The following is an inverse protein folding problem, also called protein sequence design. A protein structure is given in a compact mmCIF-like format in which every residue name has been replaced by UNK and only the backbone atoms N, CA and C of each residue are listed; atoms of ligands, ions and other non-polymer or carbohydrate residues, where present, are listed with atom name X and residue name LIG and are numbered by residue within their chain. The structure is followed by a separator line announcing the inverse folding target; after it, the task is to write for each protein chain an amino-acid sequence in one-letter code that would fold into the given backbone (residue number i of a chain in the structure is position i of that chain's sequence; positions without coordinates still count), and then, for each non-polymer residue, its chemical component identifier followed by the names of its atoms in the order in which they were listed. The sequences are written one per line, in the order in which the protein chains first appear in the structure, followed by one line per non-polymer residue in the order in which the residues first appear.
data_IF_251860273146
#
_entry.id   IF_251860273146
#
_cell.length_a   1.000
_cell.length_b   1.000
_cell.length_c   1.000
_cell.angle_alpha   90.00
_cell.angle_beta   90.00
_cell.angle_gamma   90.00
#
_symmetry.space_group_name_H-M   'P 1'
#
loop_
_entity.id
_entity.type
_entity.pdbx_description
1 polymer ?
#
# COMPACT_ATOMS: atom_id res chain seq x y z
N UNK A 1 -29.87 -26.05 -102.40
CA UNK A 1 -29.31 -25.50 -101.51
C UNK A 1 -29.35 -25.95 -100.15
N UNK A 2 -27.78 -26.02 -99.79
CA UNK A 2 -27.04 -26.07 -98.59
C UNK A 2 -27.19 -25.64 -97.70
N UNK A 3 -27.82 -26.29 -96.36
CA UNK A 3 -27.37 -25.46 -95.34
C UNK A 3 -26.48 -26.12 -94.48
N UNK A 4 -25.41 -25.46 -93.65
CA UNK A 4 -24.35 -25.80 -93.17
C UNK A 4 -24.85 -25.54 -91.74
N UNK A 5 -24.99 -26.78 -90.85
CA UNK A 5 -24.65 -26.68 -89.48
C UNK A 5 -23.17 -26.52 -88.80
N UNK A 6 -23.27 -25.38 -88.22
CA UNK A 6 -22.19 -25.18 -87.42
C UNK A 6 -22.65 -25.65 -85.53
N UNK A 7 -21.58 -26.40 -85.46
CA UNK A 7 -21.45 -27.00 -83.85
C UNK A 7 -20.36 -26.07 -83.00
N UNK A 8 -21.16 -25.90 -82.09
CA UNK A 8 -20.87 -25.15 -81.43
C UNK A 8 -20.22 -25.63 -79.70
N UNK A 9 -18.86 -25.99 -79.84
CA UNK A 9 -18.01 -26.09 -78.52
C UNK A 9 -17.88 -25.78 -77.19
N UNK A 10 -19.23 -25.95 -76.27
CA UNK A 10 -18.35 -25.17 -74.95
C UNK A 10 -17.60 -25.75 -73.74
N UNK A 11 -16.70 -25.14 -73.99
CA UNK A 11 -15.54 -25.45 -72.70
C UNK A 11 -15.90 -25.06 -72.03
N UNK A 12 -16.21 -26.39 -70.64
CA UNK A 12 -16.32 -25.98 -69.44
C UNK A 12 -15.27 -25.23 -68.47
N UNK A 13 -14.82 -24.33 -68.06
CA UNK A 13 -14.02 -23.86 -67.48
C UNK A 13 -14.08 -24.56 -65.95
N UNK A 14 -13.51 -25.39 -65.10
CA UNK A 14 -13.26 -25.61 -63.92
C UNK A 14 -12.81 -24.45 -62.96
N UNK A 15 -13.39 -23.68 -62.38
CA UNK A 15 -12.68 -22.90 -61.28
C UNK A 15 -12.28 -23.26 -59.75
N UNK A 16 -10.90 -24.33 -59.92
CA UNK A 16 -10.90 -24.48 -58.50
C UNK A 16 -10.62 -23.79 -57.41
N UNK A 17 -11.59 -23.58 -56.11
CA UNK A 17 -11.57 -22.53 -55.38
C UNK A 17 -10.96 -23.13 -54.77
N UNK A 18 -8.97 -22.16 -53.79
CA UNK A 18 -8.37 -23.07 -53.15
C UNK A 18 -9.18 -21.89 -52.02
N UNK A 19 -9.41 -22.47 -50.94
CA UNK A 19 -10.00 -22.23 -49.96
C UNK A 19 -8.25 -22.26 -48.78
N UNK A 20 -8.12 -21.22 -48.97
CA UNK A 20 -7.08 -20.64 -47.77
C UNK A 20 -7.50 -19.95 -46.41
N UNK A 21 -7.69 -21.79 -45.35
CA UNK A 21 -7.92 -21.27 -44.06
C UNK A 21 -6.74 -20.53 -43.26
N UNK A 22 -7.11 -19.32 -42.95
CA UNK A 22 -6.76 -18.55 -41.98
C UNK A 22 -6.57 -19.42 -40.86
N UNK A 23 -5.94 -19.67 -40.47
CA UNK A 23 -5.80 -20.60 -38.86
C UNK A 23 -5.65 -18.99 -38.29
N UNK A 24 -6.47 -18.49 -37.47
CA UNK A 24 -6.82 -17.51 -36.29
C UNK A 24 -5.42 -18.18 -35.15
N UNK A 25 -4.35 -17.52 -35.45
CA UNK A 25 -3.81 -17.02 -34.34
C UNK A 25 -4.42 -16.68 -33.20
N UNK A 26 -4.75 -17.57 -31.94
CA UNK A 26 -5.03 -17.68 -30.88
C UNK A 26 -3.96 -16.73 -30.14
N UNK A 27 -4.42 -15.26 -29.75
CA UNK A 27 -3.06 -14.86 -28.90
C UNK A 27 -2.76 -15.67 -27.78
N UNK A 28 -1.56 -15.48 -27.56
CA UNK A 28 -0.60 -16.58 -26.30
C UNK A 28 -1.65 -15.97 -25.27
N UNK A 29 -2.49 -17.28 -24.55
CA UNK A 29 -2.52 -16.48 -22.91
C UNK A 29 -1.72 -16.12 -22.37
N UNK A 30 -1.71 -15.17 -21.53
CA UNK A 30 -0.90 -14.85 -20.77
C UNK A 30 -0.34 -15.79 -19.60
N UNK A 31 0.74 -16.01 -19.39
CA UNK A 31 1.44 -16.94 -18.57
C UNK A 31 1.06 -16.53 -17.09
N UNK A 32 0.57 -17.42 -16.35
CA UNK A 32 0.58 -17.39 -14.53
C UNK A 32 1.90 -16.39 -14.63
N UNK A 33 1.73 -14.85 -13.69
CA UNK A 33 2.84 -14.25 -13.23
C UNK A 33 3.09 -15.13 -11.85
N UNK A 34 4.41 -15.41 -11.70
CA UNK A 34 4.86 -15.95 -10.67
C UNK A 34 4.57 -15.44 -9.59
N UNK A 35 3.88 -15.81 -8.14
CA UNK A 35 3.48 -15.44 -6.99
C UNK A 35 4.89 -15.64 -6.18
N UNK A 36 5.84 -14.54 -5.49
CA UNK A 36 6.65 -14.88 -4.72
C UNK A 36 6.07 -14.07 -3.24
N UNK A 37 4.67 -13.72 -3.27
CA UNK A 37 4.41 -12.97 -2.31
C UNK A 37 4.10 -14.35 -0.67
N UNK A 38 4.85 -14.24 0.01
CA UNK A 38 4.66 -14.98 1.43
C UNK A 38 3.34 -14.26 2.44
N UNK A 39 2.34 -14.65 2.04
CA UNK A 39 0.88 -13.98 3.05
C UNK A 39 1.28 -14.73 4.44
N UNK A 40 0.91 -13.95 5.78
CA UNK A 40 1.52 -14.30 6.96
C UNK A 40 0.37 -15.61 7.30
N UNK A 41 0.40 -16.35 7.98
CA UNK A 41 -1.01 -17.47 8.55
C UNK A 41 -2.11 -16.66 8.73
N UNK A 42 -3.35 -17.07 8.37
CA UNK A 42 -4.33 -16.23 8.97
C UNK A 42 -4.54 -14.91 8.25
N UNK A 43 -3.57 -14.48 7.26
CA UNK A 43 -3.57 -13.15 6.58
C UNK A 43 -4.55 -13.30 5.38
N UNK A 44 -5.88 -12.52 5.58
CA UNK A 44 -6.30 -13.08 3.74
C UNK A 44 -5.32 -11.43 3.19
N UNK A 45 -5.16 -11.38 1.83
CA UNK A 45 -4.50 -10.53 1.20
C UNK A 45 -5.26 -10.49 -0.19
N UNK A 46 -4.97 -9.41 -1.10
CA UNK A 46 -4.85 -9.40 -2.06
C UNK A 46 -3.76 -8.26 -2.96
N UNK A 47 -3.48 -8.83 -3.64
CA UNK A 47 -1.88 -8.26 -3.87
C UNK A 47 -2.09 -8.01 -5.84
N UNK A 48 -1.33 -6.85 -6.27
CA UNK A 48 -0.89 -6.69 -7.29
C UNK A 48 0.12 -5.38 -7.57
N UNK A 49 1.24 -6.24 -8.14
CA UNK A 49 2.35 -5.17 -8.73
C UNK A 49 2.45 -4.89 -10.25
N UNK A 50 2.58 -3.83 -10.55
CA UNK A 50 2.67 -3.43 -11.72
C UNK A 50 3.60 -2.31 -12.16
N UNK A 51 4.46 -3.19 -13.17
CA UNK A 51 5.83 -2.83 -13.68
C UNK A 51 5.06 -1.71 -14.98
N UNK A 52 5.40 -0.24 -14.80
CA UNK A 52 5.19 1.22 -16.03
C UNK A 52 5.98 0.92 -16.72
N UNK A 53 7.60 0.21 -16.45
CA UNK A 53 8.09 0.13 -18.04
C UNK A 53 7.91 -1.13 -18.62
N UNK A 54 7.73 -2.43 -18.37
CA UNK A 54 7.13 -3.08 -19.21
C UNK A 54 5.78 -2.81 -19.61
N UNK A 55 4.89 -2.57 -18.48
CA UNK A 55 3.57 -2.19 -18.72
C UNK A 55 2.89 -3.68 -18.39
N UNK A 56 3.67 -4.42 -17.49
CA UNK A 56 3.06 -5.72 -16.93
C UNK A 56 2.74 -5.98 -15.28
N UNK A 57 2.03 -6.84 -15.06
CA UNK A 57 2.13 -7.42 -13.76
C UNK A 57 2.96 -8.23 -13.44
N UNK A 58 3.92 -7.87 -12.06
CA UNK A 58 4.82 -8.44 -11.62
C UNK A 58 4.76 -9.70 -10.61
N UNK A 59 3.38 -8.98 -9.93
CA UNK A 59 2.70 -9.99 -8.74
C UNK A 59 1.22 -10.17 -8.94
N UNK A 60 0.65 -10.94 -8.55
CA UNK A 60 -0.70 -11.13 -8.38
C UNK A 60 -0.84 -11.80 -8.13
N UNK A 61 -1.92 -11.68 -6.89
CA UNK A 61 -2.83 -12.59 -5.76
C UNK A 61 -3.98 -11.98 -5.10
N UNK A 62 -4.91 -12.76 -5.64
CA UNK A 62 -6.49 -12.49 -5.45
C UNK A 62 -6.62 -10.97 -5.82
N UNK A 63 -6.51 -10.08 -7.28
CA UNK A 63 -6.19 -9.03 -7.56
C UNK A 63 -7.37 -8.41 -7.55
N UNK A 64 -8.48 -9.44 -7.57
CA UNK A 64 -10.07 -8.55 -7.79
C UNK A 64 -10.62 -8.78 -6.35
N UNK A 65 -10.19 -9.28 -5.31
CA UNK A 65 -10.99 -9.54 -4.13
C UNK A 65 -11.22 -7.93 -3.94
N UNK A 66 -12.28 -8.30 -3.31
CA UNK A 66 -13.08 -6.69 -2.54
C UNK A 66 -12.77 -6.71 -0.84
N UNK A 67 -12.08 -5.78 -0.49
CA UNK A 67 -11.66 -4.85 0.68
C UNK A 67 -12.11 -3.53 0.72
N UNK A 68 -12.63 -3.68 2.08
CA UNK A 68 -12.83 -2.12 2.29
C UNK A 68 -11.91 -1.08 2.31
N UNK A 69 -11.83 -0.18 1.77
CA UNK A 69 -10.72 0.65 1.40
C UNK A 69 -10.07 1.40 2.00
N UNK A 70 -10.58 1.47 3.03
CA UNK A 70 -10.40 2.27 4.68
C UNK A 70 -10.00 3.81 3.74
N UNK A 71 -8.80 3.74 4.39
CA UNK A 71 -8.52 5.87 3.60
C UNK A 71 -7.81 5.44 1.93
N UNK A 72 -7.66 4.38 1.06
CA UNK A 72 -7.79 4.34 -0.33
C UNK A 72 -8.42 4.77 -0.69
N UNK A 73 -9.54 5.09 -0.47
CA UNK A 73 -10.62 5.82 -1.29
C UNK A 73 -10.46 7.10 -1.30
N UNK A 74 -9.56 7.96 -0.10
CA UNK A 74 -9.13 9.45 -0.25
C UNK A 74 -8.62 9.72 -1.92
N UNK A 75 -8.12 8.65 -2.62
CA UNK A 75 -7.60 8.87 -3.92
C UNK A 75 -8.94 9.13 -5.12
N UNK A 76 -9.90 8.46 -4.78
CA UNK A 76 -11.03 9.34 -5.47
C UNK A 76 -11.41 9.98 -5.11
N UNK A 77 -11.55 10.60 -3.98
CA UNK A 77 -12.18 11.95 -3.44
C UNK A 77 -11.38 13.06 -4.48
N UNK A 78 -9.93 12.54 -3.65
CA UNK A 78 -9.13 13.73 -4.59
C UNK A 78 -9.12 14.13 -6.03
N UNK A 79 -9.46 12.88 -7.03
CA UNK A 79 -9.71 13.01 -8.60
C UNK A 79 -10.94 13.35 -8.31
N UNK A 80 -12.04 13.16 -8.20
CA UNK A 80 -13.28 13.63 -8.63
C UNK A 80 -13.08 15.34 -8.11
N UNK A 81 -12.60 15.44 -6.82
CA UNK A 81 -12.61 17.14 -6.57
C UNK A 81 -11.89 17.90 -7.87
N UNK A 82 -10.92 17.38 -8.04
CA UNK A 82 -10.11 17.84 -8.91
C UNK A 82 -10.85 17.86 -10.90
N UNK A 83 -11.65 16.66 -11.20
CA UNK A 83 -11.91 16.43 -12.41
C UNK A 83 -11.98 17.58 -13.26
N UNK A 84 -12.74 18.17 -12.70
CA UNK A 84 -13.89 19.72 -13.67
C UNK A 84 -13.03 20.69 -13.25
N UNK A 85 -11.78 20.92 -12.97
CA UNK A 85 -11.42 22.03 -12.89
C UNK A 85 -10.48 22.99 -13.59
N UNK A 86 -10.23 22.52 -14.91
CA UNK A 86 -9.21 22.83 -15.67
C UNK A 86 -10.13 23.77 -16.41
N UNK A 87 -9.51 24.66 -17.28
CA UNK A 87 -7.84 24.07 -17.49
C UNK A 87 -6.79 24.65 -16.79
N UNK A 88 -7.06 25.36 -15.55
CA UNK A 88 -5.61 25.85 -14.79
C UNK A 88 -5.40 24.83 -13.60
N UNK A 89 -6.57 24.25 -13.24
CA UNK A 89 -7.06 23.06 -12.10
C UNK A 89 -6.49 23.88 -10.56
N UNK A 90 -6.46 25.58 -10.56
CA UNK A 90 -6.67 26.64 -9.45
C UNK A 90 -7.26 25.43 -8.55
N UNK A 91 -6.71 25.59 -7.49
CA UNK A 91 -7.18 24.79 -5.65
C UNK A 91 -7.30 25.94 -5.03
N UNK A 92 -8.75 26.94 -4.69
CA UNK A 92 -8.54 27.30 -3.41
C UNK A 92 -7.52 26.97 -2.19
N UNK A 93 -7.31 28.15 -1.61
CA UNK A 93 -6.13 27.61 -0.40
C UNK A 93 -6.72 26.63 0.81
N UNK A 94 -7.47 27.06 1.28
CA UNK A 94 -8.57 26.19 2.09
C UNK A 94 -8.19 24.90 1.39
N UNK A 95 -8.72 24.22 0.06
CA UNK A 95 -8.80 23.29 0.04
C UNK A 95 -7.78 22.41 -0.50
N UNK A 96 -6.82 23.36 -1.01
CA UNK A 96 -5.38 23.20 -0.68
C UNK A 96 -4.81 22.67 0.75
N UNK A 97 -4.89 23.40 1.56
CA UNK A 97 -4.80 22.27 2.84
C UNK A 97 -5.79 21.32 3.02
N UNK A 98 -6.90 21.19 3.17
CA UNK A 98 -7.68 19.96 3.28
C UNK A 98 -7.37 18.95 2.29
N UNK A 99 -6.44 18.95 1.35
CA UNK A 99 -6.24 18.17 0.38
C UNK A 99 -4.77 17.65 0.73
N UNK A 100 -4.22 18.71 1.17
CA UNK A 100 -2.44 18.01 1.50
C UNK A 100 -2.81 17.31 3.31
N UNK A 101 -3.59 17.59 3.96
CA UNK A 101 -3.91 17.31 5.10
C UNK A 101 -4.01 15.66 4.54
N UNK A 102 -5.73 15.79 4.01
CA UNK A 102 -6.29 14.21 3.47
C UNK A 102 -5.10 13.20 3.33
N UNK A 103 -4.42 13.38 2.47
CA UNK A 103 -3.18 12.54 1.00
C UNK A 103 -2.08 12.63 2.17
N UNK A 104 -1.60 13.63 2.94
CA UNK A 104 -0.40 13.24 3.14
C UNK A 104 -0.35 13.07 4.86
N UNK A 105 -1.80 13.12 5.30
CA UNK A 105 -1.54 12.82 7.02
C UNK A 105 -2.75 11.50 7.39
N UNK A 106 -3.59 11.35 6.20
CA UNK A 106 -5.04 10.42 6.08
C UNK A 106 -6.30 10.91 7.35
N UNK A 107 -6.15 12.86 7.12
CA UNK A 107 -6.96 13.42 7.80
C UNK A 107 -8.59 13.01 7.78
N UNK A 108 -9.24 12.18 8.46
CA UNK A 108 -10.65 12.00 8.20
C UNK A 108 -11.29 13.48 8.19
N UNK A 109 -11.42 13.87 9.08
CA UNK A 109 -11.93 15.46 9.01
C UNK A 109 -12.44 15.98 7.45
N UNK A 110 -10.45 16.12 7.15
CA UNK A 110 -10.93 16.70 5.22
C UNK A 110 -11.60 15.75 4.28
N UNK A 111 -11.54 14.01 4.70
CA UNK A 111 -12.02 13.06 4.62
C UNK A 111 -13.92 12.99 4.28
N UNK A 112 -13.94 13.36 5.62
CA UNK A 112 -15.70 13.41 5.76
C UNK A 112 -15.82 14.63 5.13
N UNK A 113 -15.05 16.32 4.86
CA UNK A 113 -15.86 17.26 3.96
C UNK A 113 -15.81 17.15 2.67
N UNK A 114 -14.89 16.60 2.03
CA UNK A 114 -14.71 15.59 0.83
C UNK A 114 -16.50 14.69 0.39
N UNK A 115 -16.51 14.13 1.61
CA UNK A 115 -17.55 13.09 1.31
C UNK A 115 -18.71 13.51 1.08
N UNK A 116 -19.25 14.49 1.82
CA UNK A 116 -20.38 15.44 1.43
C UNK A 116 -20.28 16.01 0.37
N UNK A 117 -19.43 16.86 0.17
CA UNK A 117 -19.31 17.98 -0.62
C UNK A 117 -19.29 17.15 -2.31
N UNK A 118 -18.86 16.06 -2.17
CA UNK A 118 -19.08 14.93 -2.97
C UNK A 118 -20.02 14.05 -3.76
N UNK A 119 -20.87 14.01 -2.76
CA UNK A 119 -22.27 13.63 -2.77
C UNK A 119 -22.03 12.04 -2.68
N UNK A 120 -21.39 11.57 -1.61
CA UNK A 120 -21.31 10.44 -0.71
C UNK A 120 -21.43 9.18 -1.97
N UNK A 121 -21.94 8.03 -2.05
CA UNK A 121 -21.94 6.96 -2.84
C UNK A 121 -21.90 7.34 -4.45
N UNK A 122 -22.35 8.31 -4.69
CA UNK A 122 -22.77 9.01 -6.45
C UNK A 122 -21.14 9.80 -6.63
N UNK A 123 -20.03 9.62 -5.94
CA UNK A 123 -18.84 10.20 -5.73
C UNK A 123 -18.21 8.99 -6.40
N UNK A 124 -18.45 7.82 -5.78
CA UNK A 124 -17.95 6.44 -5.64
C UNK A 124 -18.51 5.76 -6.78
N UNK A 125 -19.43 5.67 -7.61
CA UNK A 125 -20.30 5.24 -8.67
C UNK A 125 -19.77 5.84 -9.66
N UNK A 126 -19.85 7.18 -10.02
CA UNK A 126 -19.24 8.48 -10.95
C UNK A 126 -17.51 8.09 -11.15
N UNK A 127 -16.45 7.87 -10.16
CA UNK A 127 -15.49 7.65 -10.52
C UNK A 127 -15.13 6.22 -10.79
N UNK A 128 -15.93 5.34 -10.33
CA UNK A 128 -15.80 4.04 -10.85
C UNK A 128 -15.93 3.81 -12.46
N UNK A 129 -17.18 4.76 -12.85
CA UNK A 129 -17.18 4.13 -13.98
C UNK A 129 -16.19 5.13 -14.77
N UNK A 130 -15.52 6.68 -14.92
CA UNK A 130 -14.83 7.42 -15.13
C UNK A 130 -13.73 6.47 -15.73
N UNK A 131 -12.50 5.89 -14.07
CA UNK A 131 -11.60 5.12 -14.23
C UNK A 131 -12.01 3.97 -14.52
N UNK A 132 -13.10 3.05 -15.03
CA UNK A 132 -13.87 1.59 -15.71
C UNK A 132 -13.25 0.51 -14.24
N UNK A 133 -12.86 1.07 -13.20
CA UNK A 133 -13.40 0.08 -11.67
C UNK A 133 -13.97 -0.64 -11.19
N UNK A 134 -13.96 -1.69 -12.02
CA UNK A 134 -15.13 -3.30 -12.12
C UNK A 134 -15.22 -3.97 -10.23
N UNK A 135 -14.77 -3.98 -9.70
CA UNK A 135 -14.47 -4.19 -8.22
C UNK A 135 -14.73 -2.77 -7.24
N UNK A 136 -15.18 -2.07 -7.60
CA UNK A 136 -15.35 -0.65 -6.40
C UNK A 136 -16.51 -0.34 -6.42
N UNK A 137 -17.00 -0.39 -5.64
CA UNK A 137 -18.49 0.01 -5.61
C UNK A 137 -18.58 0.98 -3.75
N UNK A 138 -19.78 1.36 -3.80
CA UNK A 138 -20.23 2.58 -2.85
C UNK A 138 -20.15 1.81 -1.16
N UNK A 139 -20.05 2.03 -0.39
CA UNK A 139 -20.28 1.58 1.48
C UNK A 139 -22.00 0.63 1.04
N UNK A 140 -22.06 -0.73 1.68
CA UNK A 140 -22.81 -1.39 1.86
C UNK A 140 -24.04 -0.91 2.11
N UNK A 141 -25.45 -0.85 2.01
CA UNK A 141 -26.65 -0.80 2.64
C UNK A 141 -26.73 -1.07 4.09
N UNK A 142 -26.75 0.53 4.94
CA UNK A 142 -26.96 0.73 5.97
C UNK A 142 -25.30 1.53 6.53
N UNK A 143 -24.99 1.69 5.71
CA UNK A 143 -23.36 1.97 5.81
C UNK A 143 -23.10 3.11 4.85
N UNK A 144 -24.16 4.07 4.34
CA UNK A 144 -24.09 4.69 3.50
C UNK A 144 -23.12 5.92 4.31
N UNK A 145 -23.34 6.96 5.27
CA UNK A 145 -22.11 7.47 5.93
C UNK A 145 -20.70 7.16 6.36
N UNK A 146 -20.10 5.53 5.54
CA UNK A 146 -18.77 5.16 6.40
C UNK A 146 -18.33 5.24 4.68
N UNK A 147 -17.62 6.26 4.57
CA UNK A 147 -16.74 6.18 2.84
C UNK A 147 -15.41 4.80 3.15
N UNK A 148 -14.78 4.89 4.44
CA UNK A 148 -13.89 3.89 4.37
C UNK A 148 -14.63 2.22 4.23
N UNK A 149 -15.77 1.98 3.86
CA UNK A 149 -16.47 1.31 4.01
C UNK A 149 -17.05 1.05 2.26
N UNK A 150 -16.42 2.14 1.18
CA UNK A 150 -16.42 2.05 -0.44
C UNK A 150 -15.29 0.57 -0.19
N UNK A 151 -15.83 -0.88 -1.10
CA UNK A 151 -15.16 -1.45 -1.49
C UNK A 151 -14.16 -1.30 -2.86
N UNK A 152 -13.15 -1.99 -2.54
CA UNK A 152 -11.98 -1.66 -3.35
C UNK A 152 -11.09 -3.05 -3.71
N UNK A 153 -10.91 -3.42 -5.15
CA UNK A 153 -9.34 -4.52 -4.83
C UNK A 153 -8.36 -4.15 -5.30
N UNK A 154 -7.38 -4.79 -5.37
CA UNK A 154 -5.71 -4.70 -5.46
C UNK A 154 -5.57 -4.32 -6.94
N UNK A 155 -6.56 -4.27 -8.24
CA UNK A 155 -6.53 -4.40 -9.14
C UNK A 155 -6.88 -2.85 -9.79
N UNK A 156 -8.15 -2.66 -9.18
CA UNK A 156 -8.64 -1.23 -9.04
C UNK A 156 -8.08 -0.19 -8.60
N UNK A 157 -7.16 -0.30 -7.17
CA UNK A 157 -6.31 0.14 -6.50
C UNK A 157 -4.73 0.45 -7.67
N UNK A 158 -4.54 -0.67 -8.74
CA UNK A 158 -3.27 -0.13 -9.62
C UNK A 158 -3.89 0.73 -10.66
N UNK A 159 -5.42 0.37 -11.01
CA UNK A 159 -5.90 1.20 -12.24
C UNK A 159 -6.03 2.52 -11.91
N UNK A 160 -6.23 3.11 -10.90
CA UNK A 160 -6.33 4.10 -10.13
C UNK A 160 -5.00 5.05 -10.43
N UNK A 161 -4.43 4.18 -9.68
CA UNK A 161 -2.97 4.87 -9.44
C UNK A 161 -2.28 5.15 -11.31
N UNK A 162 -2.79 4.15 -12.09
CA UNK A 162 -2.13 4.44 -13.61
C UNK A 162 -2.72 5.43 -14.31
N UNK A 163 -4.16 5.62 -13.94
CA UNK A 163 -4.88 6.97 -14.42
C UNK A 163 -4.05 8.14 -14.13
N UNK A 164 -3.97 8.44 -12.18
CA UNK A 164 -3.02 9.82 -12.03
C UNK A 164 -1.92 9.59 -12.61
N UNK A 165 -0.72 8.70 -13.10
CA UNK A 165 0.18 9.10 -12.96
C UNK A 165 0.27 9.14 -14.88
N UNK A 166 -0.65 8.48 -15.73
CA UNK A 166 -0.37 8.37 -16.78
C UNK A 166 -1.07 8.87 -17.97
N UNK A 167 -2.42 9.43 -17.32
CA UNK A 167 -3.62 9.84 -18.03
C UNK A 167 -3.95 11.28 -17.46
N UNK A 168 -4.09 11.29 -15.87
CA UNK A 168 -4.42 12.84 -15.13
C UNK A 168 -3.56 13.91 -16.17
N UNK A 169 -4.24 15.13 -15.91
CA UNK A 169 -3.39 15.99 -15.87
C UNK A 169 -2.02 16.75 -15.08
N UNK A 170 -1.54 16.96 -15.44
CA UNK A 170 0.15 17.39 -15.05
C UNK A 170 -0.18 18.13 -13.66
N UNK A 171 -0.95 19.06 -13.50
CA UNK A 171 -1.43 19.53 -12.25
C UNK A 171 -1.85 19.03 -11.17
N UNK A 172 -3.04 17.77 -11.47
CA UNK A 172 -3.70 17.11 -10.99
C UNK A 172 -3.19 15.98 -10.12
N UNK A 173 -2.16 15.34 -11.51
CA UNK A 173 -1.22 14.63 -11.41
C UNK A 173 0.03 14.51 -10.10
N UNK A 174 0.48 16.21 -10.17
CA UNK A 174 1.94 16.66 -9.24
C UNK A 174 1.09 17.09 -7.84
N UNK A 175 -0.12 17.68 -7.79
CA UNK A 175 -0.86 17.49 -6.78
C UNK A 175 -0.50 16.25 -5.94
N UNK A 176 -1.74 15.13 -6.43
CA UNK A 176 -1.65 14.30 -5.96
C UNK A 176 -0.83 13.30 -5.50
N UNK A 177 0.55 12.92 -6.33
CA UNK A 177 1.77 12.30 -6.42
C UNK A 177 2.52 13.03 -5.07
N UNK A 178 2.66 13.90 -5.23
CA UNK A 178 3.62 14.93 -4.51
C UNK A 178 3.10 15.49 -3.28
N UNK A 179 1.66 14.99 -3.16
CA UNK A 179 1.53 15.00 -1.45
C UNK A 179 2.07 13.18 -1.12
N UNK A 180 1.58 12.52 -1.86
CA UNK A 180 2.06 10.70 -1.52
C UNK A 180 3.08 10.69 -1.16
N UNK A 181 4.27 11.25 -1.66
CA UNK A 181 5.82 11.58 -1.48
C UNK A 181 5.79 12.26 -0.52
N UNK A 182 5.41 13.04 0.46
CA UNK A 182 5.01 13.84 1.57
C UNK A 182 4.70 13.25 2.49
N UNK A 183 3.96 11.77 2.06
CA UNK A 183 3.37 11.20 3.29
C UNK A 183 4.13 11.61 4.65
N UNK A 184 3.35 11.65 5.83
CA UNK A 184 3.72 12.04 7.39
C UNK A 184 3.87 10.22 7.32
N UNK A 185 5.00 10.13 8.89
CA UNK A 185 5.16 9.04 9.46
C UNK A 185 3.45 8.55 10.59
N UNK A 186 3.24 10.46 11.11
CA UNK A 186 1.92 10.04 12.21
C UNK A 186 0.58 10.55 10.87
N UNK A 187 -0.42 9.83 11.08
CA UNK A 187 -1.48 10.43 10.69
C UNK A 187 -2.10 11.08 12.08
N UNK A 188 -3.13 11.95 10.89
CA UNK A 188 -3.67 13.43 11.94
C UNK A 188 -4.60 12.49 12.80
N UNK A 189 -4.67 11.09 13.29
CA UNK A 189 -5.54 10.37 14.35
C UNK A 189 -4.14 10.30 15.20
N UNK A 190 -3.02 9.90 14.85
CA UNK A 190 -1.90 9.87 15.40
C UNK A 190 -1.49 8.04 15.35
N UNK A 191 -2.81 7.58 14.38
CA UNK A 191 -1.57 6.66 13.40
C UNK A 191 -0.27 6.25 13.15
N UNK A 192 0.54 5.33 13.56
CA UNK A 192 1.88 5.07 12.59
C UNK A 192 1.50 4.56 11.70
N UNK A 193 1.31 5.36 10.00
CA UNK A 193 1.09 4.75 8.76
C UNK A 193 2.48 4.69 7.81
N UNK A 194 3.54 4.31 8.81
CA UNK A 194 4.70 3.90 7.97
C UNK A 194 5.20 2.74 8.02
N UNK A 195 3.74 1.97 7.50
CA UNK A 195 3.82 0.32 7.54
C UNK A 195 3.74 -0.14 5.96
N UNK A 196 4.12 -1.45 5.28
CA UNK A 196 4.42 -1.85 4.09
C UNK A 196 5.35 -1.39 3.12
N UNK A 197 4.97 -0.68 2.43
CA UNK A 197 6.10 0.35 1.46
C UNK A 197 6.46 0.85 2.21
N UNK A 198 6.34 1.89 3.05
CA UNK A 198 7.39 2.87 3.80
C UNK A 198 8.11 2.38 4.35
N UNK A 199 8.25 1.27 4.90
CA UNK A 199 8.27 0.11 5.61
C UNK A 199 9.91 -0.88 5.32
N UNK A 200 8.85 -1.36 3.69
CA UNK A 200 9.73 -2.67 2.97
C UNK A 200 11.30 -1.28 2.33
N UNK A 201 10.89 -0.39 1.58
CA UNK A 201 11.65 0.25 0.77
C UNK A 201 12.37 1.35 0.74
N UNK A 202 13.60 2.00 0.63
CA UNK A 202 14.45 2.89 0.50
C UNK A 202 13.35 4.10 -0.20
N UNK A 203 13.45 5.08 -0.38
CA UNK A 203 12.81 5.81 -1.55
C UNK A 203 13.76 5.98 -2.50
N UNK A 204 13.03 6.76 -3.65
CA UNK A 204 12.15 7.38 -3.78
C UNK A 204 10.41 6.20 -3.34
N UNK A 205 9.87 6.57 -2.87
CA UNK A 205 8.11 6.08 -3.13
C UNK A 205 6.68 6.90 -2.48
N UNK A 206 5.57 6.77 -3.31
CA UNK A 206 4.48 7.83 -2.94
C UNK A 206 3.65 6.73 -2.37
N UNK A 207 3.13 7.34 -0.70
CA UNK A 207 2.05 6.36 -0.33
C UNK A 207 0.94 6.73 0.17
N UNK A 208 -0.56 6.12 -0.18
CA UNK A 208 -1.47 6.10 0.81
C UNK A 208 -1.95 4.64 1.39
N UNK A 209 -2.02 5.26 2.69
CA UNK A 209 -1.95 3.67 3.26
C UNK A 209 -3.21 3.78 3.78
N UNK A 210 -4.08 2.75 4.36
CA UNK A 210 -5.39 2.54 4.97
C UNK A 210 -5.58 1.58 6.19
N UNK A 211 -6.21 2.11 7.25
CA UNK A 211 -6.18 1.16 8.10
C UNK A 211 -7.75 0.99 8.49
N UNK A 212 -8.68 0.01 9.21
CA UNK A 212 -9.74 -0.27 10.15
C UNK A 212 -9.75 -1.31 11.47
N UNK A 213 -10.29 -1.24 12.43
CA UNK A 213 -10.07 -1.83 13.23
C UNK A 213 -9.71 -1.31 14.62
N UNK A 214 -9.90 -2.50 15.55
CA UNK A 214 -9.56 -1.99 16.88
C UNK A 214 -7.88 -2.35 16.47
N UNK A 215 -6.90 -1.13 16.71
CA UNK A 215 -5.73 -1.18 16.87
C UNK A 215 -5.18 -0.50 18.24
N UNK A 216 -5.66 -0.51 19.36
CA UNK A 216 -5.26 -0.05 20.55
C UNK A 216 -4.03 0.36 21.09
N UNK A 217 -3.06 -0.04 20.31
CA UNK A 217 -1.42 0.11 19.84
C UNK A 217 -1.21 0.94 18.58
N UNK A 218 -0.16 1.13 18.73
CA UNK A 218 0.14 2.08 17.09
C UNK A 218 0.29 3.63 17.08
N UNK A 219 0.16 4.06 18.35
CA UNK A 219 0.00 5.59 18.04
C UNK A 219 1.75 6.52 18.11
N UNK A 220 1.37 7.61 17.29
CA UNK A 220 3.23 7.80 17.11
C UNK A 220 3.69 8.57 18.15
N UNK A 221 2.56 8.57 19.06
CA UNK A 221 2.88 9.92 20.37
C UNK A 221 4.05 8.59 21.30
N UNK A 222 5.03 10.26 22.06
CA UNK A 222 5.90 9.11 22.65
C UNK A 222 5.23 9.25 23.94
N UNK A 223 3.79 9.47 24.51
CA UNK A 223 2.93 9.14 25.93
C UNK A 223 2.04 8.07 25.53
N UNK A 224 1.57 7.44 26.65
CA UNK A 224 1.28 6.48 26.63
C UNK A 224 -0.26 6.50 25.82
N UNK A 225 -0.95 6.29 24.66
CA UNK A 225 -2.38 6.66 24.25
C UNK A 225 -3.62 6.23 25.64
N UNK A 226 -4.22 7.42 25.97
CA UNK A 226 -5.68 7.51 26.38
C UNK A 226 -5.99 6.42 25.37
N UNK A 227 -6.86 5.43 26.26
CA UNK A 227 -7.23 4.02 25.36
C UNK A 227 -8.30 4.83 24.05
N UNK A 228 -8.25 5.33 22.85
CA UNK A 228 -9.51 5.71 22.21
C UNK A 228 -10.60 5.20 22.19
N UNK A 229 -12.00 5.91 22.53
CA UNK A 229 -13.20 5.58 22.70
C UNK A 229 -13.22 4.70 21.47
N UNK A 230 -14.15 3.18 21.72
CA UNK A 230 -14.39 2.52 20.54
C UNK A 230 -15.31 3.20 19.67
N UNK A 231 -14.70 3.04 18.79
CA UNK A 231 -15.66 3.21 17.57
C UNK A 231 -16.72 2.54 17.29
N UNK A 232 -17.67 3.22 17.39
CA UNK A 232 -18.87 2.70 17.67
C UNK A 232 -19.52 1.40 17.12
N UNK A 233 -19.78 0.19 17.52
CA UNK A 233 -19.49 -1.36 16.82
C UNK A 233 -20.70 -1.53 15.71
N UNK A 234 -20.48 -1.57 14.62
CA UNK A 234 -22.06 -2.10 13.98
C UNK A 234 -22.38 -3.15 14.41
N UNK A 235 -23.67 -2.52 14.77
CA UNK A 235 -24.50 -4.31 15.38
C UNK A 235 -24.64 -5.22 13.62
N UNK A 236 -24.54 -6.69 14.31
CA UNK A 236 -25.10 -7.92 13.27
C UNK A 236 -26.15 -7.30 12.61
N UNK A 237 -25.83 -6.71 10.79
CA UNK A 237 -26.85 -6.70 9.99
C UNK A 237 -26.51 -7.39 9.26
N UNK A 238 -27.57 -7.86 8.91
CA UNK A 238 -27.70 -8.79 8.29
C UNK A 238 -26.99 -8.96 6.55
N UNK A 239 -26.03 -10.07 6.64
CA UNK A 239 -25.05 -10.34 5.52
C UNK A 239 -25.98 -10.62 4.74
N UNK A 240 -26.61 -9.85 4.05
CA UNK A 240 -27.08 -9.68 2.18
C UNK A 240 -26.17 -9.17 1.45
N UNK A 241 -25.52 -9.52 0.57
CA UNK A 241 -24.53 -9.46 -0.87
C UNK A 241 -23.33 -8.19 -0.91
N UNK A 242 -22.78 -8.42 0.69
CA UNK A 242 -21.59 -7.84 0.67
C UNK A 242 -20.62 -8.19 0.26
N UNK A 243 -19.88 -9.58 -0.46
CA UNK A 243 -18.01 -9.98 -0.68
C UNK A 243 -17.46 -9.31 0.05
N UNK A 244 -17.32 -8.44 0.69
CA UNK A 244 -16.64 -7.15 1.71
C UNK A 244 -16.61 -7.21 3.45
N UNK A 245 -15.51 -8.14 3.98
CA UNK A 245 -15.22 -8.49 5.57
C UNK A 245 -15.36 -6.61 6.22
N UNK A 246 -16.10 -6.28 6.73
CA UNK A 246 -16.17 -5.26 7.35
C UNK A 246 -15.72 -5.64 9.16
N UNK A 247 -15.54 -6.57 9.06
CA UNK A 247 -15.25 -7.04 10.86
C UNK A 247 -14.10 -7.14 11.12
N UNK A 248 -13.49 -8.01 10.21
CA UNK A 248 -11.35 -8.06 10.90
C UNK A 248 -10.79 -6.96 10.71
N UNK A 249 -9.97 -6.55 11.60
CA UNK A 249 -8.61 -5.29 10.99
C UNK A 249 -8.15 -5.36 9.47
N UNK A 250 -8.05 -4.34 9.32
CA UNK A 250 -7.18 -4.12 8.00
C UNK A 250 -6.25 -3.18 7.92
N UNK A 251 -5.21 -3.14 7.28
CA UNK A 251 -3.81 -2.71 7.03
C UNK A 251 -3.72 -2.89 5.44
N UNK A 252 -3.84 -1.77 4.91
CA UNK A 252 -3.55 -1.51 3.65
C UNK A 252 -2.55 -0.96 2.94
N UNK A 253 -1.40 -1.35 2.77
CA UNK A 253 -0.17 -0.21 1.62
C UNK A 253 -0.73 -0.23 0.56
N UNK A 254 -0.86 1.30 -0.21
CA UNK A 254 -0.96 1.08 -1.85
C UNK A 254 0.22 2.87 -1.89
N UNK A 255 0.65 2.65 -3.42
CA UNK A 255 1.65 3.49 -4.01
C UNK A 255 2.13 3.18 -4.68
N UNK A 256 3.37 4.09 -5.31
CA UNK A 256 4.44 3.52 -6.56
C UNK A 256 5.59 3.64 -5.54
N UNK A 257 6.79 2.58 -6.16
CA UNK A 257 7.97 2.71 -5.51
C UNK A 257 9.26 2.97 -6.46
N UNK A 258 10.25 3.10 -6.25
CA UNK A 258 11.29 3.28 -7.81
C UNK A 258 11.32 4.72 -8.06
N UNK A 259 12.41 5.55 -8.60
CA UNK A 259 13.02 6.42 -9.85
C UNK A 259 11.31 6.76 -10.99
N UNK A 260 10.68 7.41 -10.68
CA UNK A 260 9.86 8.05 -11.80
C UNK A 260 8.71 7.12 -11.71
N UNK A 261 8.70 6.61 -10.49
CA UNK A 261 7.27 6.08 -10.12
C UNK A 261 7.03 4.44 -10.64
N UNK A 262 8.32 3.62 -11.14
CA UNK A 262 8.16 2.74 -11.90
C UNK A 262 7.72 1.75 -11.67
N UNK A 263 6.98 0.98 -10.17
CA UNK A 263 6.12 -0.10 -9.75
C UNK A 263 5.08 0.74 -9.20
N UNK A 264 3.81 0.22 -9.37
CA UNK A 264 2.39 0.55 -8.73
C UNK A 264 2.58 -0.82 -7.88
N UNK A 265 2.41 -0.59 -6.64
CA UNK A 265 2.36 -1.71 -5.71
C UNK A 265 1.15 -1.47 -4.65
N UNK A 266 0.00 -2.53 -4.40
CA UNK A 266 -1.30 -2.23 -3.89
C UNK A 266 -1.29 -3.37 -3.24
N UNK A 267 -1.36 -3.75 -1.81
CA UNK A 267 -1.43 -5.12 -0.86
C UNK A 267 -2.57 -4.11 -0.23
N UNK A 268 -3.66 -5.17 -0.20
CA UNK A 268 -5.01 -4.78 0.95
C UNK A 268 -4.69 -6.19 1.90
N UNK A 269 -4.49 -5.98 3.20
CA UNK A 269 -5.01 -7.23 3.68
C UNK A 269 -5.82 -7.31 4.72
N UNK A 270 -6.29 -8.35 5.50
CA UNK A 270 -6.92 -8.37 6.61
C UNK A 270 -6.51 -9.47 7.51
N UNK A 271 -6.19 -8.82 8.75
CA UNK A 271 -6.35 -9.82 9.73
C UNK A 271 -6.90 -10.41 11.06
N UNK A 272 -6.39 -11.82 11.39
CA UNK A 272 -7.61 -12.35 12.63
C UNK A 272 -8.16 -10.97 13.54
N UNK A 273 -9.18 -11.47 13.78
CA UNK A 273 -9.49 -10.41 14.60
C UNK A 273 -8.59 -10.78 16.07
N UNK A 274 -8.41 -9.82 16.96
CA UNK A 274 -7.71 -9.61 17.63
C UNK A 274 -6.28 -9.60 17.70
N UNK A 275 -6.29 -9.49 16.45
CA UNK A 275 -4.41 -9.57 16.21
C UNK A 275 -3.77 -8.16 16.54
N UNK A 276 -3.07 -7.78 17.30
CA UNK A 276 -2.51 -6.65 17.63
C UNK A 276 -1.24 -5.76 16.64
N UNK A 277 -1.51 -4.70 16.69
CA UNK A 277 -1.28 -3.86 15.81
C UNK A 277 0.19 -4.50 15.35
N UNK A 278 1.74 -4.59 16.44
CA UNK A 278 2.92 -4.69 15.77
C UNK A 278 2.91 -5.88 15.25
N UNK A 279 2.08 -6.76 15.47
CA UNK A 279 2.00 -8.09 14.50
C UNK A 279 1.26 -7.97 13.28
N UNK A 280 0.83 -7.13 13.56
CA UNK A 280 -0.44 -6.91 11.76
C UNK A 280 0.79 -5.80 11.16
N UNK A 281 1.47 -5.24 11.51
CA UNK A 281 2.51 -4.33 10.77
C UNK A 281 3.57 -4.83 10.75
N UNK A 282 4.19 -6.12 11.25
CA UNK A 282 5.22 -7.12 10.76
C UNK A 282 4.81 -7.95 10.09
N UNK A 283 3.18 -7.95 9.89
CA UNK A 283 2.63 -9.64 8.82
C UNK A 283 2.63 -8.61 7.56
N UNK A 284 2.07 -7.47 7.30
CA UNK A 284 2.52 -6.27 6.10
C UNK A 284 3.68 -6.54 5.55
N UNK A 285 4.50 -5.56 6.14
CA UNK A 285 5.83 -5.86 6.05
C UNK A 285 6.63 -6.43 5.81
N UNK A 286 6.81 -7.83 6.19
CA UNK A 286 7.02 -9.14 5.49
C UNK A 286 6.42 -9.19 4.32
N UNK A 287 5.27 -9.10 4.43
CA UNK A 287 4.63 -9.81 3.17
C UNK A 287 4.90 -8.72 2.29
N UNK A 288 5.31 -7.55 1.97
CA UNK A 288 5.58 -5.75 1.30
C UNK A 288 7.09 -6.72 0.46
N UNK A 289 7.94 -7.18 1.50
CA UNK A 289 9.18 -7.55 1.50
C UNK A 289 9.65 -8.37 0.52
N UNK A 290 8.61 -9.30 0.35
CA UNK A 290 8.61 -10.70 -0.23
C UNK A 290 8.05 -10.45 -1.76
N UNK A 291 7.74 -9.05 -2.47
CA UNK A 291 7.05 -9.00 -3.31
C UNK A 291 8.30 -8.52 -4.42
N UNK A 292 7.62 -9.15 -5.49
CA UNK A 292 8.83 -9.02 -6.99
C UNK A 292 8.56 -7.28 -7.23
N UNK A 293 9.07 -6.60 -6.64
CA UNK A 293 8.42 -5.23 -6.83
C UNK A 293 9.95 -4.25 -7.92
N UNK A 294 9.68 -4.28 -8.86
CA UNK A 294 10.79 -3.71 -10.10
C UNK A 294 11.15 -2.69 -9.75
N UNK A 295 12.48 -1.98 -9.23
CA UNK A 295 13.01 -1.13 -9.02
C UNK A 295 13.03 -0.42 -7.84
N UNK A 296 12.18 -1.16 -6.79
CA UNK A 296 12.79 -1.09 -5.38
C UNK A 296 13.77 -1.33 -4.79
N UNK A 297 14.65 -0.76 -4.01
CA UNK A 297 15.28 -0.89 -3.01
C UNK A 297 15.09 -1.10 -1.68
N UNK A 298 15.45 -2.14 -1.31
CA UNK A 298 15.16 -2.64 0.03
C UNK A 298 15.47 -1.77 1.45
N UNK A 299 15.09 -1.95 2.53
CA UNK A 299 15.47 -0.98 3.52
C UNK A 299 16.91 -1.34 4.25
N UNK A 300 17.93 -1.24 3.93
CA UNK A 300 18.65 -1.13 4.41
C UNK A 300 19.37 -1.27 5.80
N UNK A 301 19.87 -2.55 6.38
CA UNK A 301 19.74 -2.84 7.43
C UNK A 301 19.45 -4.50 7.88
N UNK A 302 19.10 -5.02 8.96
CA UNK A 302 18.54 -6.17 9.44
C UNK A 302 17.68 -5.86 10.31
N UNK A 303 16.48 -6.75 9.86
CA UNK A 303 15.36 -6.88 10.92
C UNK A 303 15.11 -8.04 11.94
N UNK A 304 14.73 -7.61 12.97
CA UNK A 304 14.33 -8.15 13.80
C UNK A 304 13.33 -7.86 14.80
N UNK A 305 12.84 -9.01 15.24
CA UNK A 305 11.58 -9.57 16.18
C UNK A 305 11.97 -7.98 17.84
N UNK A 306 11.11 -7.78 18.11
CA UNK A 306 10.79 -7.07 19.94
C UNK A 306 9.88 -8.39 20.32
N UNK A 307 10.17 -8.14 21.96
CA UNK A 307 9.88 -8.97 22.97
C UNK A 307 8.57 -8.33 23.73
N UNK A 308 9.47 -6.86 24.05
CA UNK A 308 8.05 -6.35 24.85
C UNK A 308 7.22 -5.54 24.43
N UNK A 309 6.52 -4.83 25.00
CA UNK A 309 4.99 -3.76 24.73
C UNK A 309 5.86 -2.19 25.35
N UNK A 310 5.80 -0.84 24.77
CA UNK A 310 5.74 0.11 25.14
C UNK A 310 7.35 0.46 25.37
N UNK A 311 7.98 -0.44 24.06
CA UNK A 311 9.52 0.25 23.94
C UNK A 311 9.92 1.47 23.56
N UNK A 312 10.44 2.05 24.49
CA UNK A 312 10.74 3.49 24.17
C UNK A 312 11.99 3.63 23.10
N UNK A 313 11.94 4.26 22.41
CA UNK A 313 12.56 4.79 20.62
C UNK A 313 13.34 6.17 21.32
N UNK A 314 14.40 5.94 21.54
CA UNK A 314 14.98 7.02 22.34
C UNK A 314 15.92 8.25 20.92
N UNK A 315 16.08 9.52 20.94
CA UNK A 315 16.85 10.10 20.49
C UNK A 315 18.01 9.80 20.74
N UNK A 316 18.68 9.41 21.75
CA UNK A 316 19.98 8.78 22.15
C UNK A 316 19.92 7.56 23.12
N UNK A 317 21.09 6.74 23.10
CA UNK A 317 21.16 5.66 23.71
C UNK A 317 21.41 5.83 25.34
N UNK A 318 20.58 6.72 26.11
CA UNK A 318 20.40 6.96 27.28
C UNK A 318 18.79 7.07 27.73
N UNK A 319 18.65 6.49 29.02
CA UNK A 319 17.16 7.09 29.68
C UNK A 319 17.76 8.25 30.10
N UNK A 320 15.70 8.87 29.95
CA UNK A 320 15.59 10.07 30.05
C UNK A 320 14.57 10.54 29.50
N UNK A 321 14.55 11.65 29.41
CA UNK A 321 13.43 12.44 28.14
C UNK A 321 13.23 12.87 26.91
N UNK A 322 14.20 11.96 26.34
CA UNK A 322 14.53 11.69 24.97
C UNK A 322 13.76 10.64 24.17
N UNK A 323 12.90 10.30 24.42
CA UNK A 323 11.92 9.63 23.95
C UNK A 323 10.63 10.55 22.60
N UNK A 324 11.69 9.63 21.40
CA UNK A 324 10.51 9.61 20.27
C UNK A 324 9.72 9.38 19.86
N UNK A 325 9.29 8.08 20.17
CA UNK A 325 8.05 7.54 19.97
C UNK A 325 8.04 6.23 21.25
N UNK A 326 7.32 5.22 21.13
CA UNK A 326 7.09 3.87 21.71
C UNK A 326 6.73 3.15 20.62
N UNK A 327 7.34 1.53 20.52
CA UNK A 327 6.97 0.49 20.13
C UNK A 327 5.79 -0.32 20.58
N UNK A 328 4.70 -0.85 20.19
CA UNK A 328 4.05 -1.97 20.12
C UNK A 328 4.92 -3.03 20.36
N UNK A 329 4.05 -4.17 20.82
CA UNK A 329 4.54 -5.27 21.25
C UNK A 329 4.33 -5.97 20.19
N UNK A 330 5.58 -7.19 19.76
CA UNK A 330 5.56 -7.81 18.77
C UNK A 330 6.17 -7.64 17.04
N UNK A 331 6.37 -6.01 17.52
CA UNK A 331 6.57 -5.34 16.05
C UNK A 331 7.64 -5.96 15.76
N UNK A 332 8.25 -6.12 14.46
CA UNK A 332 9.95 -6.56 13.51
C UNK A 332 10.59 -4.57 13.40
N UNK A 333 11.54 -4.49 13.75
CA UNK A 333 12.21 -3.62 13.52
C UNK A 333 13.62 -3.51 13.16
N UNK A 334 13.81 -2.76 11.99
CA UNK A 334 15.23 -2.85 11.19
C UNK A 334 16.11 -2.00 11.53
N UNK A 335 17.27 -2.69 12.09
CA UNK A 335 18.00 -2.17 12.71
C UNK A 335 19.33 -1.77 11.83
N UNK A 336 19.63 -0.20 11.50
CA UNK A 336 20.83 0.12 10.75
C UNK A 336 22.25 -0.33 11.28
N UNK A 337 22.26 -0.07 12.52
CA UNK A 337 23.85 0.12 13.14
C UNK A 337 23.69 -0.34 14.56
N UNK A 338 24.67 -0.39 15.56
CA UNK A 338 24.51 -0.89 16.85
C UNK A 338 25.32 -0.24 17.57
N UNK A 339 25.70 0.56 18.53
CA UNK A 339 26.62 1.05 19.82
C UNK A 339 26.65 0.81 21.37
N UNK A 340 27.48 1.11 21.61
CA UNK A 340 27.34 1.08 23.45
C UNK A 340 26.16 1.96 24.03
N UNK A 341 25.82 2.29 24.81
CA UNK A 341 25.14 3.27 25.46
C UNK A 341 24.91 3.11 27.19
N UNK A 342 23.73 3.56 27.75
CA UNK A 342 23.73 2.94 28.57
C UNK A 342 23.17 2.02 29.07
N UNK A 343 23.57 1.20 30.41
CA UNK A 343 23.44 -0.24 30.64
C UNK A 343 21.96 0.22 31.19
N UNK A 344 21.05 -1.00 30.53
CA UNK A 344 19.65 -0.75 30.93
C UNK A 344 19.49 -2.48 31.81
N UNK A 345 18.32 -2.69 32.71
CA UNK A 345 18.78 -3.99 33.61
C UNK A 345 16.79 -4.15 33.43
N UNK A 346 16.32 -5.30 32.64
CA UNK A 346 15.07 -6.13 32.81
C UNK A 346 15.42 -7.22 33.21
N UNK A 347 15.40 -7.67 34.86
CA UNK A 347 15.62 -8.95 35.54
C UNK A 347 15.38 -10.53 34.76
N UNK A 348 16.11 -11.10 34.73
CA UNK A 348 17.54 -11.76 35.06
C UNK A 348 18.14 -10.51 34.15
N UNK A 349 18.07 -10.34 33.17
CA UNK A 349 18.65 -9.79 31.87
C UNK A 349 19.32 -8.19 31.88
N UNK A 350 20.59 -7.96 31.76
CA UNK A 350 20.91 -6.09 31.45
C UNK A 350 21.96 -6.38 30.30
N UNK A 351 21.44 -5.17 29.28
CA UNK A 351 22.38 -4.98 28.13
C UNK A 351 22.72 -3.52 28.15
N UNK A 352 24.13 -3.59 27.56
CA UNK A 352 24.54 -1.61 27.06
C UNK A 352 25.04 -1.53 25.69
N UNK A 353 24.18 -2.33 25.66
CA UNK A 353 24.28 -1.95 23.30
C UNK A 353 23.07 -1.26 22.85
N UNK A 354 22.57 -0.71 21.68
CA UNK A 354 21.82 0.02 21.48
C UNK A 354 21.82 0.17 19.82
N UNK A 355 20.33 -0.59 20.02
CA UNK A 355 20.47 -0.53 17.87
C UNK A 355 19.69 0.69 17.43
N UNK A 356 20.51 1.14 16.56
CA UNK A 356 19.70 2.40 15.95
C UNK A 356 18.49 1.78 14.55
N UNK A 357 17.28 2.55 14.51
CA UNK A 357 16.40 2.13 14.01
C UNK A 357 16.34 3.41 13.03
N UNK A 358 16.90 3.22 11.64
CA UNK A 358 16.47 4.17 10.92
C UNK A 358 15.32 5.08 10.52
N UNK A 359 14.19 3.60 10.44
CA UNK A 359 12.83 4.20 9.98
C UNK A 359 12.22 5.17 11.44
N UNK A 360 13.07 4.95 12.48
CA UNK A 360 12.33 5.95 13.88
C UNK A 360 13.54 7.34 13.96
N UNK A 361 14.38 6.73 13.19
CA UNK A 361 15.77 8.04 13.38
C UNK A 361 15.96 8.04 14.78
N UNK A 362 16.29 7.04 15.50
CA UNK A 362 16.41 6.76 16.77
C UNK A 362 17.10 5.03 17.55
N UNK A 363 16.94 5.31 19.34
CA UNK A 363 17.69 4.14 19.69
C UNK A 363 16.64 3.25 20.59
N UNK A 364 16.76 2.43 20.32
CA UNK A 364 15.83 1.19 21.45
C UNK A 364 17.62 0.07 22.23
N UNK A 365 17.46 0.19 23.36
CA UNK A 365 18.13 -0.81 24.10
C UNK A 365 18.07 -2.29 23.38
N UNK A 366 19.24 -2.95 22.95
CA UNK A 366 19.27 -4.06 22.54
C UNK A 366 18.48 -5.24 23.66
N UNK A 367 18.19 -5.03 24.87
CA UNK A 367 17.24 -5.78 25.52
C UNK A 367 16.08 -6.03 24.93
N UNK A 368 14.99 -4.93 24.36
CA UNK A 368 13.82 -5.66 24.09
C UNK A 368 14.20 -5.75 22.23
N UNK A 369 15.20 -6.60 22.19
CA UNK A 369 15.62 -7.44 20.49
C UNK A 369 15.31 -9.18 20.91
N UNK A 370 14.49 -9.62 20.17
CA UNK A 370 14.20 -10.76 20.20
C UNK A 370 15.96 -11.82 19.93
N UNK A 371 16.67 -11.61 20.74
CA UNK A 371 17.90 -12.36 20.52
C UNK A 371 18.90 -12.40 21.94
N UNK A 372 19.64 -13.59 21.53
CA UNK A 372 20.10 -14.24 22.86
C UNK A 372 21.53 -13.31 23.21
N UNK A 373 21.88 -12.56 21.89
CA UNK A 373 23.23 -12.59 22.13
C UNK A 373 23.20 -10.61 22.55
N UNK A 374 24.00 -10.01 23.25
CA UNK A 374 23.45 -8.63 23.96
C UNK A 374 23.83 -7.73 22.60
N UNK A 375 25.23 -8.14 21.94
CA UNK A 375 25.29 -7.46 20.97
C UNK A 375 24.95 -8.17 19.04
N UNK A 376 24.22 -7.51 18.40
CA UNK A 376 23.31 -8.44 17.67
C UNK A 376 24.68 -8.75 16.90
N UNK A 377 24.67 -9.69 16.32
CA UNK A 377 25.39 -10.54 15.08
C UNK A 377 25.18 -9.46 13.94
N UNK A 378 26.66 -9.39 13.00
CA UNK A 378 26.32 -9.02 11.61
C UNK A 378 25.39 -7.32 11.34
N UNK A 379 25.83 -6.83 12.63
CA UNK A 379 24.94 -5.51 12.96
C UNK A 379 26.12 -4.52 13.01
N UNK A 380 26.89 -3.49 11.95
CA UNK A 380 27.61 -2.63 11.99
C UNK A 380 27.49 -1.80 12.76
N UNK A 381 28.48 -1.00 13.75
CA UNK A 381 28.72 0.06 14.68
C UNK A 381 28.61 1.05 14.16
N UNK A 382 27.78 1.77 14.89
CA UNK A 382 27.08 3.23 14.46
C UNK A 382 28.50 4.07 14.30
N UNK A 383 28.94 4.73 13.23
CA UNK A 383 30.49 5.48 13.19
C UNK A 383 31.05 5.24 12.78
N UNK A 384 30.86 3.30 12.31
CA UNK A 384 32.45 3.39 11.59
C UNK A 384 32.15 3.01 9.76
N UNK A 385 32.65 4.57 9.30
CA UNK A 385 32.39 4.54 7.94
C UNK A 385 33.12 3.14 7.65
N UNK A 386 32.41 2.87 6.20
CA UNK A 386 33.00 2.09 5.40
C UNK A 386 34.39 2.09 4.73
N UNK A 387 35.42 1.80 4.98
CA UNK A 387 36.25 1.77 4.04
C UNK A 387 35.90 1.09 2.91
N UNK A 388 35.69 2.67 1.76
CA UNK A 388 35.34 2.26 0.43
C UNK A 388 36.33 0.52 -0.32
N UNK A 389 36.21 -0.21 -1.47
CA UNK A 389 37.04 -1.04 -1.87
C UNK A 389 38.20 0.08 -2.22
N UNK A 390 39.40 0.03 -1.97
CA UNK A 390 40.65 1.00 -2.78
C UNK A 390 40.83 1.19 -4.24
N UNK A 391 40.10 1.94 -5.03
CA UNK A 391 39.99 1.87 -6.22
C UNK A 391 41.88 1.89 -6.39
N UNK A 392 42.51 0.65 -6.84
CA UNK A 392 43.70 0.83 -7.42
C UNK A 392 43.36 1.03 -9.40
#
# INVERSE_FOLDING_TARGET
MLVRRTAAVLAAMVMTVLGGSTAAHASPRPEPVAVTAQVPAGVTAGIAVFDRQTGTYTEQLNPNMRFRSASVVKLLMALDFLWNRGPDYTVPAADRTRLDAMLRSSSDASANHYWEALGRDAMVTRMAGRLGLVDTVPPPAGHEGVWGYTSMSARDTVTTYRYILDRAPAPVRDLIMGNLRQSTRCASDSFDQHFGIASAFERPWAVKQGWSGRYAEGTCSPTPAAVAAPASRPGPGALAAADVDLTRPALHTTGTVGSGDRSIVAVLTLHPEGTAYGKAFTDIGRLTRSLNVPGSVAASGKWYGTWSSDVNVRREPVIGDNVLTRLPAGVEVLVGCQKKGQLVSVPPYSNDWWAYLPQYGGYISNIYISHPDNQLPDVKLCGSQQSGPNRR
#
